data_IF_061774534471
#
_entry.id   IF_061774534471
#
_cell.length_a   1.000
_cell.length_b   1.000
_cell.length_c   1.000
_cell.angle_alpha   90.00
_cell.angle_beta   90.00
_cell.angle_gamma   90.00
#
_symmetry.space_group_name_H-M   'P 1'
#
loop_
_entity.id
_entity.type
_entity.pdbx_description
1 polymer ?
#
# COMPACT_ATOMS: atom_id res chain seq x y z
N UNK A 1 -16.16 -7.95 -14.43
CA UNK A 1 -16.04 -6.60 -14.50
C UNK A 1 -17.36 -5.63 -14.90
N UNK A 2 -17.24 -4.11 -14.19
CA UNK A 2 -17.89 -3.01 -14.72
C UNK A 2 -18.23 -2.99 -16.17
N UNK A 3 -19.59 -2.65 -15.77
CA UNK A 3 -19.68 -2.88 -18.02
C UNK A 3 -20.40 -1.38 -18.38
N UNK A 4 -20.96 -0.50 -17.20
CA UNK A 4 -21.44 0.77 -17.21
C UNK A 4 -21.46 1.37 -16.21
N UNK A 5 -21.81 2.96 -16.07
CA UNK A 5 -22.18 3.39 -14.78
C UNK A 5 -23.12 3.20 -14.46
N UNK A 6 -24.53 2.21 -15.09
CA UNK A 6 -25.77 1.91 -14.52
C UNK A 6 -25.96 0.69 -13.86
N UNK A 7 -24.16 -0.36 -14.19
CA UNK A 7 -24.42 -1.47 -14.07
C UNK A 7 -23.27 -1.15 -12.20
N UNK A 8 -22.35 -0.06 -12.50
CA UNK A 8 -21.69 0.22 -11.07
C UNK A 8 -22.90 1.04 -10.23
N UNK A 9 -23.87 1.31 -10.51
CA UNK A 9 -25.12 1.75 -9.22
C UNK A 9 -25.38 0.51 -8.86
N UNK A 10 -26.27 -0.20 -9.94
CA UNK A 10 -26.63 -1.34 -9.42
C UNK A 10 -26.41 -2.35 -9.05
N UNK A 11 -24.83 -2.69 -9.01
CA UNK A 11 -23.62 -3.41 -8.02
C UNK A 11 -23.63 -2.74 -6.40
N UNK A 12 -23.81 -1.52 -6.84
CA UNK A 12 -23.76 -0.50 -5.46
C UNK A 12 -24.72 -0.64 -4.70
N UNK A 13 -26.06 -0.69 -5.02
CA UNK A 13 -27.29 -1.12 -4.43
C UNK A 13 -27.78 -2.54 -3.77
N UNK A 14 -27.10 -3.45 -5.39
CA UNK A 14 -27.22 -4.74 -4.73
C UNK A 14 -26.33 -5.16 -3.43
N UNK A 15 -25.56 -4.65 -3.14
CA UNK A 15 -23.89 -5.44 -2.18
C UNK A 15 -24.37 -3.92 -0.73
N UNK A 16 -25.06 -2.93 -1.33
CA UNK A 16 -25.38 -1.79 -0.34
C UNK A 16 -23.64 -1.27 0.37
N UNK A 17 -23.49 -0.92 -1.06
CA UNK A 17 -21.89 -0.53 -0.88
C UNK A 17 -22.10 1.18 -1.62
N UNK A 18 -21.38 2.07 -0.78
CA UNK A 18 -20.67 3.07 -1.73
C UNK A 18 -20.23 3.24 -3.12
N UNK A 19 -20.65 3.80 -3.80
CA UNK A 19 -20.75 3.89 -5.22
C UNK A 19 -19.37 3.90 -5.62
N UNK A 20 -19.38 4.85 -5.03
CA UNK A 20 -17.06 5.42 -5.12
C UNK A 20 -16.49 4.16 -4.93
N UNK A 21 -16.66 3.47 -3.81
CA UNK A 21 -15.87 1.94 -3.07
C UNK A 21 -15.98 1.45 -4.34
N UNK A 22 -17.20 0.69 -5.23
CA UNK A 22 -17.30 0.03 -5.96
C UNK A 22 -16.41 -0.10 -7.35
N UNK A 23 -16.63 1.27 -7.38
CA UNK A 23 -15.86 2.19 -8.89
C UNK A 23 -14.56 2.21 -8.51
N UNK A 24 -13.89 2.22 -7.52
CA UNK A 24 -12.52 2.67 -7.05
C UNK A 24 -11.61 1.10 -6.80
N UNK A 25 -12.63 0.13 -6.25
CA UNK A 25 -12.32 -1.14 -6.01
C UNK A 25 -11.95 -1.93 -7.95
N UNK A 26 -12.88 -1.84 -8.56
CA UNK A 26 -13.22 -1.88 -10.23
C UNK A 26 -11.90 -1.41 -10.66
N UNK A 27 -11.09 -0.05 -10.74
CA UNK A 27 -10.67 0.49 -11.07
C UNK A 27 -9.39 -0.01 -10.93
N UNK A 28 -8.73 -0.10 -9.48
CA UNK A 28 -7.59 -0.70 -9.29
C UNK A 28 -7.44 -2.42 -9.57
N UNK A 29 -8.63 -3.03 -9.56
CA UNK A 29 -8.47 -4.14 -10.03
C UNK A 29 -8.50 -4.66 -11.33
N UNK A 30 -8.73 -3.30 -12.11
CA UNK A 30 -8.76 -3.88 -13.91
C UNK A 30 -7.56 -2.55 -14.16
N UNK A 31 -6.69 -2.10 -13.75
CA UNK A 31 -6.02 -0.43 -14.14
C UNK A 31 -7.19 0.26 -15.17
N UNK A 32 -6.18 0.88 -16.07
CA UNK A 32 -6.68 1.75 -17.43
C UNK A 32 -5.86 1.44 -18.45
N UNK A 33 -7.04 1.64 -19.73
CA UNK A 33 -5.99 1.75 -21.32
C UNK A 33 -6.01 3.20 -20.95
N UNK A 34 -4.63 3.81 -21.72
CA UNK A 34 -4.56 5.05 -21.84
C UNK A 34 -3.60 5.26 -23.21
N UNK A 35 -4.02 7.10 -23.60
CA UNK A 35 -3.25 7.25 -24.60
C UNK A 35 -1.58 7.62 -24.65
N UNK A 36 -1.59 7.60 -23.00
CA UNK A 36 -0.11 8.01 -22.52
C UNK A 36 0.92 6.84 -22.45
N UNK A 37 2.16 7.36 -23.07
CA UNK A 37 3.21 6.03 -23.66
C UNK A 37 3.92 5.65 -22.14
N UNK A 38 3.28 5.39 -21.13
CA UNK A 38 3.72 5.17 -19.59
C UNK A 38 2.60 3.40 -19.45
N UNK A 39 3.29 2.95 -18.69
CA UNK A 39 2.97 1.55 -17.82
C UNK A 39 2.37 1.87 -16.70
N UNK A 40 2.87 2.55 -15.88
CA UNK A 40 1.51 3.81 -14.64
C UNK A 40 2.04 4.89 -14.55
N UNK A 41 1.14 5.32 -14.11
CA UNK A 41 1.48 7.05 -13.11
C UNK A 41 0.59 6.92 -12.06
N UNK A 42 0.89 8.75 -11.41
CA UNK A 42 0.22 8.67 -10.31
C UNK A 42 -0.51 10.09 -10.65
N UNK A 43 -1.69 10.04 -10.05
CA UNK A 43 -2.31 11.33 -10.36
C UNK A 43 -3.57 11.58 -9.42
N UNK A 44 -4.46 12.58 -9.41
CA UNK A 44 -5.14 12.86 -8.61
C UNK A 44 -6.58 12.56 -9.27
N UNK A 45 -7.53 11.98 -8.32
CA UNK A 45 -8.55 12.04 -9.34
C UNK A 45 -9.79 12.73 -8.69
N UNK A 46 -10.72 13.60 -8.90
CA UNK A 46 -11.75 13.98 -8.61
C UNK A 46 -12.93 13.32 -9.26
N UNK A 47 -13.73 12.46 -8.30
CA UNK A 47 -14.71 11.90 -9.09
C UNK A 47 -16.25 12.65 -8.89
N UNK A 48 -16.68 13.00 -10.59
CA UNK A 48 -17.89 14.17 -10.62
C UNK A 48 -19.13 13.58 -9.41
N UNK A 49 -19.26 12.50 -9.24
CA UNK A 49 -20.12 12.52 -7.35
C UNK A 49 -19.26 12.78 -6.26
N UNK A 50 -18.37 13.36 -5.95
CA UNK A 50 -17.49 13.86 -5.35
C UNK A 50 -16.42 15.00 -5.62
N UNK A 51 -16.84 15.89 -6.27
CA UNK A 51 -15.43 16.67 -6.71
C UNK A 51 -14.87 17.45 -5.88
N UNK A 52 -15.52 17.88 -4.70
CA UNK A 52 -14.59 18.07 -3.26
C UNK A 52 -13.46 17.70 -2.46
N UNK A 53 -13.39 16.09 -3.13
CA UNK A 53 -12.81 15.07 -2.29
C UNK A 53 -11.50 14.75 -3.60
N UNK A 54 -10.25 15.30 -3.41
CA UNK A 54 -9.75 14.73 -4.49
C UNK A 54 -8.96 13.29 -3.94
N UNK A 55 -8.69 12.61 -4.37
CA UNK A 55 -8.43 11.23 -4.45
C UNK A 55 -6.65 11.12 -5.35
N UNK A 56 -5.63 10.73 -4.10
CA UNK A 56 -4.21 10.46 -5.19
C UNK A 56 -4.34 8.86 -5.31
N UNK A 57 -4.40 8.98 -6.37
CA UNK A 57 -3.88 7.13 -7.20
C UNK A 57 -2.73 6.82 -8.06
N UNK A 58 -2.82 5.60 -7.61
CA UNK A 58 -1.39 4.96 -9.01
C UNK A 58 -1.81 4.17 -9.65
N UNK A 59 -2.03 3.76 -10.61
CA UNK A 59 -3.07 3.11 -11.90
C UNK A 59 -1.77 2.82 -12.77
N UNK A 60 -2.06 1.26 -13.31
CA UNK A 60 -1.11 0.35 -14.39
C UNK A 60 -2.26 1.57 -15.77
N UNK A 61 -1.47 1.18 -16.73
CA UNK A 61 -1.82 1.74 -17.63
C UNK A 61 -2.16 1.00 -18.75
N UNK A 62 -1.38 0.06 -19.05
CA UNK A 62 -0.68 -0.83 -20.43
C UNK A 62 -2.33 -1.71 -20.15
N UNK A 63 -3.56 -1.84 -19.74
CA UNK A 63 -4.36 -2.46 -19.79
C UNK A 63 -5.50 -2.67 -20.86
N UNK A 64 -5.16 -3.27 -22.19
CA UNK A 64 -6.18 -3.18 -23.18
C UNK A 64 -7.61 -3.53 -22.83
N UNK A 65 -7.52 -4.44 -22.02
CA UNK A 65 -8.88 -5.47 -21.73
C UNK A 65 -9.57 -4.50 -20.85
N UNK A 66 -9.22 -3.15 -20.21
CA UNK A 66 -10.00 -2.75 -19.30
C UNK A 66 -11.34 -1.88 -19.72
N UNK A 67 -12.31 -1.87 -18.89
CA UNK A 67 -13.46 -0.65 -19.28
C UNK A 67 -12.90 0.33 -18.94
N UNK A 68 -11.84 1.15 -18.13
CA UNK A 68 -11.72 2.46 -17.72
C UNK A 68 -10.46 2.56 -18.65
N UNK A 69 -10.29 4.26 -19.22
CA UNK A 69 -9.93 4.83 -20.02
C UNK A 69 -9.20 6.28 -19.27
N UNK A 70 -8.45 6.32 -19.07
CA UNK A 70 -7.70 7.43 -18.38
C UNK A 70 -7.08 8.42 -19.67
N UNK A 71 -6.94 9.84 -19.84
CA UNK A 71 -6.30 10.26 -20.04
C UNK A 71 -5.41 11.75 -19.46
N UNK A 72 -5.22 12.95 -19.78
CA UNK A 72 -4.60 13.65 -18.79
C UNK A 72 -5.51 14.64 -18.49
N UNK A 73 -6.60 14.55 -18.28
CA UNK A 73 -8.02 15.17 -17.86
C UNK A 73 -8.94 14.46 -17.33
N UNK A 74 -9.47 13.36 -18.00
CA UNK A 74 -10.41 12.59 -17.76
C UNK A 74 -10.25 11.13 -17.02
N UNK A 75 -11.06 10.49 -16.41
CA UNK A 75 -11.32 9.62 -15.98
C UNK A 75 -12.70 8.66 -16.73
N UNK A 76 -12.91 7.71 -17.86
CA UNK A 76 -13.89 7.15 -18.18
C UNK A 76 -14.29 5.99 -17.75
N UNK A 77 -15.77 5.35 -17.83
CA UNK A 77 -16.23 4.02 -17.55
C UNK A 77 -16.80 3.50 -18.92
N UNK A 78 -16.66 3.32 -19.62
CA UNK A 78 -16.61 2.72 -21.21
C UNK A 78 -17.12 3.76 -21.74
N UNK A 79 -16.20 4.92 -22.21
CA UNK A 79 -16.85 6.35 -23.05
C UNK A 79 -17.34 7.39 -21.83
N UNK A 80 -18.02 6.52 -20.63
CA UNK A 80 -18.67 7.61 -20.04
C UNK A 80 -18.05 8.07 -18.78
N UNK A 81 -17.70 9.98 -19.19
CA UNK A 81 -17.28 10.37 -18.11
C UNK A 81 -17.55 10.11 -16.57
N UNK A 82 -16.17 9.80 -15.87
CA UNK A 82 -16.63 9.66 -13.89
C UNK A 82 -16.03 10.36 -12.80
N UNK A 83 -14.66 11.09 -13.67
CA UNK A 83 -14.42 11.93 -12.60
C UNK A 83 -13.35 12.77 -13.80
N UNK A 84 -12.71 13.90 -12.97
CA UNK A 84 -11.19 14.83 -13.62
C UNK A 84 -10.31 14.36 -13.28
N UNK A 85 -9.19 14.27 -14.04
CA UNK A 85 -7.51 14.11 -13.61
C UNK A 85 -6.79 15.21 -13.84
N UNK A 86 -5.77 15.21 -12.54
CA UNK A 86 -4.95 16.47 -12.61
C UNK A 86 -3.82 16.03 -11.61
N UNK A 87 -2.47 16.56 -11.64
CA UNK A 87 -1.24 16.23 -10.82
C UNK A 87 -0.97 15.25 -11.48
N UNK A 88 -0.76 14.61 -12.50
CA UNK A 88 0.13 13.46 -13.20
C UNK A 88 1.55 13.95 -12.98
N UNK A 89 2.01 12.61 -12.57
CA UNK A 89 3.40 12.44 -11.85
C UNK A 89 3.82 10.78 -12.58
N UNK A 90 5.26 11.32 -12.67
CA UNK A 90 5.97 9.86 -12.82
C UNK A 90 5.80 8.99 -12.12
N UNK A 91 5.36 7.65 -12.14
CA UNK A 91 6.16 6.78 -10.86
C UNK A 91 7.08 6.34 -10.36
N UNK A 92 8.14 7.13 -10.77
CA UNK A 92 9.72 6.85 -10.91
C UNK A 92 9.63 6.57 -8.73
N UNK A 93 10.91 6.01 -8.66
CA UNK A 93 10.72 5.58 -6.93
C UNK A 93 11.45 7.05 -7.06
N UNK A 94 10.79 8.33 -6.01
CA UNK A 94 11.42 9.22 -5.62
C UNK A 94 11.75 8.89 -3.89
N UNK A 95 13.37 9.33 -3.47
CA UNK A 95 13.74 8.84 -2.51
C UNK A 95 12.68 9.06 -1.37
N UNK A 96 12.26 10.54 -1.35
CA UNK A 96 10.59 10.29 -0.21
C UNK A 96 9.74 11.46 -0.92
N UNK A 97 8.65 11.36 -0.48
CA UNK A 97 7.27 11.86 -0.58
C UNK A 97 6.25 12.03 0.74
N UNK A 98 5.27 12.88 0.78
CA UNK A 98 4.40 13.13 1.54
C UNK A 98 3.09 12.45 1.73
N UNK A 99 2.49 12.31 2.14
CA UNK A 99 1.07 11.90 2.37
C UNK A 99 0.45 12.18 3.61
N UNK A 100 -1.07 12.21 3.60
CA UNK A 100 -1.47 12.84 4.56
C UNK A 100 -1.30 14.29 5.32
N UNK A 101 -1.42 15.32 3.81
CA UNK A 101 -0.18 16.52 3.82
C UNK A 101 0.72 16.58 4.02
N UNK A 102 1.41 17.21 4.99
CA UNK A 102 2.84 16.88 5.33
C UNK A 102 2.86 16.44 6.78
N UNK A 103 1.93 15.42 7.02
CA UNK A 103 1.99 14.92 8.63
C UNK A 103 3.17 13.46 8.34
N UNK A 104 2.62 12.70 7.32
CA UNK A 104 3.58 11.58 7.03
C UNK A 104 4.35 11.72 6.04
N UNK A 105 6.01 11.16 6.01
CA UNK A 105 6.65 11.16 5.04
C UNK A 105 6.64 9.37 4.68
N UNK A 106 6.81 8.93 3.43
CA UNK A 106 7.27 7.98 3.18
C UNK A 106 9.18 8.12 2.52
N UNK A 107 10.07 7.19 3.24
CA UNK A 107 11.05 6.77 2.68
C UNK A 107 11.48 5.79 1.56
N UNK A 108 11.82 5.66 0.80
CA UNK A 108 12.59 4.77 -0.38
C UNK A 108 14.19 4.95 0.01
N UNK A 109 14.80 4.88 1.08
CA UNK A 109 15.86 5.38 1.54
C UNK A 109 16.67 3.84 1.50
N UNK A 110 16.15 2.85 0.77
CA UNK A 110 16.99 1.53 0.54
C UNK A 110 17.14 1.32 -1.09
N UNK A 111 18.11 0.89 -1.56
CA UNK A 111 18.30 0.99 -2.67
C UNK A 111 17.60 -0.52 -3.59
N UNK A 112 16.63 -0.05 -4.86
CA UNK A 112 15.95 -0.86 -5.15
C UNK A 112 15.82 -2.13 -5.66
N UNK A 113 17.11 -2.13 -5.98
CA UNK A 113 17.74 -3.09 -6.49
C UNK A 113 17.91 -4.51 -5.88
N UNK A 114 17.60 -3.93 -4.67
CA UNK A 114 17.66 -5.14 -3.70
C UNK A 114 16.18 -5.92 -3.76
N UNK A 115 14.99 -4.92 -4.49
CA UNK A 115 13.83 -5.09 -4.24
C UNK A 115 12.97 -6.12 -5.64
N UNK A 116 13.44 -7.05 -5.76
CA UNK A 116 13.06 -7.79 -7.60
C UNK A 116 12.86 -9.34 -7.04
N UNK A 117 12.12 -10.15 -7.64
CA UNK A 117 11.64 -11.28 -7.82
C UNK A 117 10.26 -11.45 -7.06
N UNK A 118 9.40 -10.37 -6.74
CA UNK A 118 8.20 -10.70 -6.35
C UNK A 118 7.00 -10.64 -7.69
N UNK A 119 6.82 -11.14 -8.42
CA UNK A 119 5.93 -11.17 -9.64
C UNK A 119 4.88 -10.40 -9.82
N UNK A 120 4.62 -10.57 -8.70
CA UNK A 120 3.49 -9.15 -8.62
C UNK A 120 3.82 -7.33 -8.45
N UNK A 121 5.03 -7.84 -8.57
CA UNK A 121 5.57 -6.06 -8.37
C UNK A 121 5.78 -5.69 -9.43
N UNK A 122 5.83 -3.95 -9.99
CA UNK A 122 6.03 -3.82 -11.09
C UNK A 122 7.88 -3.36 -11.24
N UNK A 123 8.49 -3.39 -9.67
CA UNK A 123 9.51 -3.32 -9.70
C UNK A 123 10.45 -4.36 -10.03
N UNK A 124 9.80 -5.70 -10.13
CA UNK A 124 10.18 -6.34 -10.67
C UNK A 124 10.62 -6.50 -12.37
N UNK A 125 9.86 -5.95 -13.35
CA UNK A 125 9.71 -5.08 -14.18
C UNK A 125 10.50 -4.19 -14.85
N UNK A 126 11.25 -3.13 -14.10
CA UNK A 126 12.32 -1.96 -14.19
C UNK A 126 13.40 -2.48 -14.06
N UNK A 127 14.43 -1.54 -14.70
CA UNK A 127 15.60 -1.57 -14.39
C UNK A 127 15.91 -0.81 -12.81
N UNK A 128 16.55 -1.67 -11.98
CA UNK A 128 16.86 -1.21 -10.40
C UNK A 128 18.27 -0.23 -10.59
N UNK A 129 18.34 1.07 -11.49
CA UNK A 129 19.44 1.80 -11.16
C UNK A 129 19.19 3.01 -9.69
N UNK A 130 19.88 2.71 -8.33
CA UNK A 130 20.41 3.64 -7.33
C UNK A 130 21.37 3.65 -6.90
N UNK A 131 22.08 4.97 -7.87
CA UNK A 131 23.26 4.81 -7.73
C UNK A 131 23.97 5.58 -6.41
N UNK A 132 22.91 6.82 -5.86
CA UNK A 132 23.46 8.15 -5.23
C UNK A 132 22.76 7.35 -3.73
N UNK A 133 22.06 6.60 -3.64
CA UNK A 133 21.37 6.06 -2.33
C UNK A 133 22.19 5.60 -1.09
N UNK A 134 23.19 4.88 -1.53
CA UNK A 134 24.30 4.11 -0.71
C UNK A 134 24.91 5.22 -0.05
N UNK A 135 25.13 6.26 -0.30
CA UNK A 135 25.71 7.64 0.22
C UNK A 135 25.15 9.01 0.46
N UNK A 136 23.92 8.75 1.01
CA UNK A 136 23.01 9.61 1.22
C UNK A 136 23.06 10.09 2.37
N UNK A 137 23.02 11.37 2.51
CA UNK A 137 23.40 12.17 3.87
C UNK A 137 21.66 12.83 3.89
N UNK A 138 20.89 11.35 4.78
CA UNK A 138 19.88 11.55 5.19
C UNK A 138 18.89 12.85 6.01
N UNK A 139 20.19 13.13 6.97
CA UNK A 139 19.59 14.21 7.59
C UNK A 139 19.91 15.67 6.92
N UNK A 140 20.44 15.85 5.91
CA UNK A 140 20.57 16.82 4.90
C UNK A 140 19.21 16.61 3.94
N UNK A 141 19.12 15.75 3.48
CA UNK A 141 18.06 15.40 2.84
C UNK A 141 16.44 15.52 3.48
N UNK A 142 16.38 15.04 4.79
CA UNK A 142 15.27 14.95 5.38
C UNK A 142 15.09 17.24 5.51
N UNK A 143 16.02 17.94 6.12
CA UNK A 143 16.03 19.01 5.95
C UNK A 143 15.71 19.94 4.87
N UNK A 144 15.80 19.66 3.94
CA UNK A 144 16.07 19.89 2.24
C UNK A 144 14.55 19.43 1.95
N UNK A 145 13.98 18.52 2.20
CA UNK A 145 12.33 18.19 1.88
C UNK A 145 11.79 18.66 3.04
N UNK A 146 11.88 18.98 4.38
CA UNK A 146 11.21 20.20 4.96
C UNK A 146 10.99 21.45 4.24
N UNK A 147 12.13 22.11 4.31
CA UNK A 147 12.38 23.42 3.78
C UNK A 147 11.43 23.57 2.32
N UNK A 148 11.34 22.45 1.27
CA UNK A 148 10.85 22.60 0.32
C UNK A 148 9.45 22.37 0.24
N UNK A 149 8.92 22.10 1.70
CA UNK A 149 7.45 22.26 1.72
C UNK A 149 7.49 22.91 2.70
N UNK A 150 7.60 24.07 2.49
CA UNK A 150 7.58 25.58 3.91
C UNK A 150 7.81 25.32 5.16
N UNK A 151 8.72 23.96 5.35
CA UNK A 151 8.77 23.23 6.91
C UNK A 151 9.77 24.00 7.15
N UNK A 152 10.05 24.93 8.77
CA UNK A 152 11.59 24.80 9.34
C UNK A 152 11.60 24.11 9.88
N UNK A 153 11.12 22.96 10.47
CA UNK A 153 11.61 21.55 11.15
C UNK A 153 10.50 20.12 10.60
N UNK A 154 10.69 19.45 10.96
CA UNK A 154 9.83 17.77 11.04
C UNK A 154 9.47 17.63 12.65
N UNK A 155 8.89 18.61 13.02
CA UNK A 155 8.30 18.71 14.84
C UNK A 155 6.98 17.90 14.44
N UNK A 156 6.08 18.59 13.73
CA UNK A 156 4.66 18.04 12.77
C UNK A 156 4.38 16.73 12.00
N UNK A 157 5.40 15.92 11.79
CA UNK A 157 5.66 15.10 11.03
C UNK A 157 5.28 13.78 12.26
N UNK A 158 4.05 13.07 11.79
CA UNK A 158 3.64 12.24 13.07
C UNK A 158 4.32 10.93 12.65
N UNK A 159 4.46 10.23 11.55
CA UNK A 159 5.76 9.01 10.78
C UNK A 159 6.10 9.42 9.65
N UNK A 160 7.02 8.76 9.86
CA UNK A 160 8.19 8.23 8.28
C UNK A 160 8.30 7.00 8.51
N UNK A 161 7.93 6.35 7.01
CA UNK A 161 7.54 5.14 6.78
C UNK A 161 8.86 4.72 5.86
N UNK A 162 10.06 3.64 6.26
CA UNK A 162 10.47 3.05 5.83
C UNK A 162 10.15 1.98 4.59
N UNK A 163 10.09 2.27 3.48
CA UNK A 163 9.42 0.90 2.44
C UNK A 163 9.79 0.88 1.61
N UNK A 164 10.94 1.13 0.99
CA UNK A 164 11.59 0.45 0.20
C UNK A 164 12.58 -0.33 -0.09
N UNK A 165 13.11 -1.54 -0.97
CA UNK A 165 13.93 -1.96 -0.83
C UNK A 165 13.75 -3.62 0.22
N UNK A 166 14.34 -4.18 -0.07
CA UNK A 166 14.75 -6.02 0.86
C UNK A 166 16.02 -5.76 1.52
N UNK A 167 15.92 -5.46 2.43
CA UNK A 167 17.10 -5.55 3.20
C UNK A 167 17.96 -7.36 3.01
N UNK A 168 18.88 -7.49 2.90
CA UNK A 168 19.30 -9.40 2.96
C UNK A 168 18.95 -9.58 4.13
N UNK A 169 19.37 -8.74 5.22
CA UNK A 169 19.71 -9.18 6.44
C UNK A 169 19.46 -8.13 7.67
N UNK A 170 18.64 -8.71 8.68
CA UNK A 170 18.15 -8.16 9.68
C UNK A 170 19.07 -6.87 10.53
N UNK A 171 20.25 -7.24 10.64
CA UNK A 171 21.49 -6.59 11.23
C UNK A 171 22.25 -4.67 10.42
N UNK A 172 21.67 -5.23 8.88
CA UNK A 172 21.64 -4.37 7.86
C UNK A 172 20.35 -3.41 7.73
N UNK A 173 18.81 -3.88 8.00
CA UNK A 173 17.72 -2.90 8.50
C UNK A 173 17.66 -2.33 9.58
N UNK A 174 18.21 -2.77 10.70
CA UNK A 174 18.58 -2.22 11.82
C UNK A 174 19.65 -0.84 11.60
N UNK A 175 20.79 -1.15 11.08
CA UNK A 175 21.88 -0.25 11.40
C UNK A 175 20.71 1.22 10.24
N UNK A 176 20.21 0.69 9.26
CA UNK A 176 19.81 1.86 8.55
C UNK A 176 18.59 2.82 9.07
N UNK A 177 17.67 1.68 9.79
CA UNK A 177 16.50 2.27 10.91
C UNK A 177 17.01 3.66 11.74
N UNK A 178 18.73 2.85 12.48
CA UNK A 178 19.05 4.26 12.98
C UNK A 178 19.52 5.30 13.02
N UNK A 179 20.18 5.21 11.56
CA UNK A 179 20.84 5.98 10.76
C UNK A 179 19.52 6.80 10.14
N UNK A 180 18.62 6.64 10.18
CA UNK A 180 17.30 7.09 10.07
C UNK A 180 16.60 7.96 11.30
N UNK A 181 17.02 7.13 12.17
CA UNK A 181 15.86 7.53 13.58
C UNK A 181 16.71 9.00 13.83
N UNK A 182 18.31 8.83 13.68
CA UNK A 182 18.96 9.97 14.27
C UNK A 182 19.00 11.38 13.19
N UNK A 183 18.53 10.84 11.83
CA UNK A 183 18.07 11.99 10.97
C UNK A 183 16.59 12.66 11.17
N UNK A 184 15.62 11.75 11.54
CA UNK A 184 14.44 12.33 11.98
C UNK A 184 15.22 13.18 13.34
N UNK A 185 15.44 12.87 14.33
CA UNK A 185 15.90 13.16 16.13
C UNK A 185 16.66 14.76 15.15
N UNK A 186 17.45 14.76 14.44
CA UNK A 186 18.27 15.78 14.26
C UNK A 186 17.71 16.96 13.31
N UNK A 187 16.21 16.49 12.75
CA UNK A 187 15.62 17.74 11.88
C UNK A 187 14.21 18.06 12.81
N UNK A 188 14.77 17.24 14.07
CA UNK A 188 13.21 18.14 15.49
C UNK A 188 12.08 16.78 15.32
N UNK A 189 12.31 15.98 14.63
CA UNK A 189 10.94 14.67 14.32
C UNK A 189 10.90 13.76 15.72
N UNK A 190 9.95 13.61 16.69
CA UNK A 190 10.02 12.80 17.43
C UNK A 190 8.67 11.80 17.05
N UNK A 191 8.34 11.98 15.73
CA UNK A 191 7.16 11.06 15.17
C UNK A 191 7.38 9.91 15.33
N UNK A 192 6.50 8.20 14.94
CA UNK A 192 6.57 7.14 14.70
C UNK A 192 7.55 6.95 13.44
N UNK A 193 9.12 5.86 13.82
CA UNK A 193 9.46 5.28 12.80
C UNK A 193 8.69 4.24 12.68
N UNK A 194 7.92 4.06 11.20
CA UNK A 194 7.23 2.84 10.52
C UNK A 194 7.89 1.98 9.74
N UNK A 195 8.39 0.84 9.57
CA UNK A 195 9.50 0.02 9.01
C UNK A 195 8.38 -1.17 8.29
N UNK A 196 7.95 -0.99 6.94
CA UNK A 196 7.91 -2.36 5.82
C UNK A 196 8.66 -2.97 5.84
N UNK A 197 8.60 -4.11 5.96
CA UNK A 197 9.91 -5.27 5.66
C UNK A 197 9.18 -6.90 5.60
N UNK A 198 9.88 -7.66 5.52
CA UNK A 198 10.17 -9.66 6.01
C UNK A 198 11.35 -9.42 6.91
N UNK A 199 12.29 -9.06 7.15
CA UNK A 199 14.00 -9.69 7.66
C UNK A 199 13.91 -8.69 9.40
N UNK A 200 12.81 -8.14 10.05
CA UNK A 200 13.13 -8.03 11.21
C UNK A 200 11.86 -9.18 11.89
N UNK A 201 12.21 -9.94 12.72
CA UNK A 201 11.49 -10.59 12.97
C UNK A 201 12.22 -12.05 14.28
N UNK A 202 13.58 -11.53 14.55
CA UNK A 202 14.03 -12.16 16.00
C UNK A 202 13.74 -11.37 17.06
N UNK A 203 14.45 -11.81 18.16
CA UNK A 203 13.67 -11.35 19.52
C UNK A 203 15.12 -10.29 20.04
N UNK A 204 16.33 -10.24 19.36
CA UNK A 204 17.04 -9.29 19.16
C UNK A 204 16.54 -8.04 18.95
N UNK A 205 16.51 -8.58 17.14
CA UNK A 205 16.03 -7.53 16.59
C UNK A 205 14.77 -6.47 16.48
N UNK A 206 13.80 -7.27 17.24
CA UNK A 206 12.45 -6.50 18.12
C UNK A 206 13.08 -5.79 19.04
N UNK A 207 13.68 -6.28 20.20
CA UNK A 207 14.18 -5.23 21.53
C UNK A 207 14.76 -3.98 20.63
N UNK A 208 16.06 -4.11 19.75
CA UNK A 208 16.17 -3.27 18.95
C UNK A 208 15.87 -1.77 18.48
N UNK A 209 14.58 -2.42 17.99
CA UNK A 209 13.73 -1.85 17.16
C UNK A 209 12.67 -1.30 18.17
N UNK A 210 12.53 -1.59 19.65
CA UNK A 210 12.11 -1.29 20.67
C UNK A 210 12.59 0.12 21.00
N UNK A 211 14.17 -0.10 20.65
CA UNK A 211 14.80 0.85 21.62
C UNK A 211 15.00 2.18 20.71
N UNK A 212 14.61 2.25 19.45
CA UNK A 212 14.81 3.25 18.61
C UNK A 212 13.00 4.21 19.05
N UNK A 213 12.39 4.13 19.97
CA UNK A 213 11.62 4.92 20.12
C UNK A 213 10.00 4.61 19.78
N UNK A 214 9.24 5.55 19.43
CA UNK A 214 8.03 4.69 18.45
C UNK A 214 8.35 4.13 17.54
N UNK A 215 8.02 3.38 17.43
CA UNK A 215 8.13 2.30 16.48
C UNK A 215 6.49 1.13 16.01
N UNK A 216 6.39 1.42 14.47
CA UNK A 216 5.30 0.66 13.98
C UNK A 216 6.24 -0.59 13.17
N UNK A 217 6.23 -1.55 13.06
CA UNK A 217 6.49 -2.65 12.38
C UNK A 217 5.22 -3.32 11.35
N UNK A 218 5.48 -3.39 10.30
CA UNK A 218 4.64 -3.73 9.16
C UNK A 218 5.34 -5.12 8.74
N UNK A 219 4.63 -6.36 8.83
CA UNK A 219 5.13 -7.56 7.58
C UNK A 219 4.87 -7.93 6.67
N UNK A 220 5.27 -7.82 5.57
CA UNK A 220 5.18 -7.98 4.36
C UNK A 220 4.48 -9.43 3.84
N UNK A 221 3.65 -9.77 4.34
CA UNK A 221 2.58 -11.16 4.15
C UNK A 221 2.42 -11.28 2.67
N UNK A 222 2.09 -10.29 2.02
CA UNK A 222 1.53 -10.15 0.83
C UNK A 222 0.58 -11.07 0.16
N UNK A 223 0.48 -12.49 0.07
CA UNK A 223 -0.21 -13.48 0.24
C UNK A 223 0.15 -14.98 0.61
N UNK A 224 -0.89 -15.75 1.59
CA UNK A 224 -0.58 -17.05 1.78
C UNK A 224 -0.46 -18.32 1.04
N UNK A 225 -1.27 -18.63 0.06
CA UNK A 225 -1.08 -19.76 -0.95
C UNK A 225 0.11 -19.68 -2.09
N UNK A 226 0.53 -20.25 -2.39
CA UNK A 226 1.38 -20.01 -3.95
C UNK A 226 2.39 -19.25 -3.59
N UNK A 227 3.09 -18.84 -2.85
CA UNK A 227 4.32 -18.29 -1.84
C UNK A 227 5.16 -18.43 -2.77
N UNK A 228 5.81 -19.35 -2.81
CA UNK A 228 7.35 -19.93 -3.33
C UNK A 228 6.97 -19.45 -4.79
N UNK A 229 6.06 -19.11 -5.79
CA UNK A 229 5.98 -18.91 -6.92
C UNK A 229 5.67 -17.30 -7.21
N UNK A 230 4.53 -16.68 -6.07
CA UNK A 230 5.00 -15.31 -6.16
C UNK A 230 5.74 -14.68 -5.17
N UNK A 231 5.87 -14.75 -4.48
CA UNK A 231 6.98 -14.19 -3.99
C UNK A 231 8.47 -14.20 -3.95
N UNK A 232 9.53 -13.79 -3.80
CA UNK A 232 10.73 -13.42 -3.91
C UNK A 232 11.52 -14.84 -2.87
N UNK A 233 12.14 -15.59 -2.94
CA UNK A 233 12.80 -16.72 -1.94
C UNK A 233 12.81 -15.66 -0.81
N UNK A 234 13.10 -15.10 -0.30
CA UNK A 234 13.82 -14.49 0.73
C UNK A 234 12.55 -14.07 1.44
N UNK A 235 11.70 -13.57 0.37
CA UNK A 235 10.19 -13.29 1.48
C UNK A 235 9.22 -14.79 1.80
N UNK A 236 9.36 -15.85 0.75
CA UNK A 236 8.64 -17.17 0.68
C UNK A 236 9.20 -17.37 2.01
N UNK A 237 10.72 -18.21 2.45
CA UNK A 237 10.91 -18.64 3.31
C UNK A 237 10.03 -17.93 5.00
N UNK A 238 9.70 -17.06 5.28
CA UNK A 238 9.51 -16.43 6.07
C UNK A 238 8.06 -17.16 5.78
N UNK A 239 7.35 -18.11 6.77
CA UNK A 239 5.94 -18.77 6.75
C UNK A 239 4.81 -17.51 7.24
N UNK A 240 3.39 -17.60 7.20
CA UNK A 240 2.76 -17.02 8.00
C UNK A 240 2.72 -17.39 9.44
N UNK A 241 2.96 -18.60 10.01
CA UNK A 241 2.71 -18.63 11.56
C UNK A 241 4.06 -18.11 12.16
N UNK A 242 5.57 -18.04 11.28
CA UNK A 242 6.23 -17.65 11.50
C UNK A 242 6.44 -16.15 11.72
N UNK A 243 5.49 -15.33 10.99
CA UNK A 243 5.15 -13.75 10.78
C UNK A 243 4.11 -13.67 12.06
N UNK A 244 2.71 -14.25 12.46
CA UNK A 244 2.36 -14.09 13.47
C UNK A 244 3.26 -14.35 14.81
N UNK A 245 3.90 -15.17 15.28
CA UNK A 245 4.78 -15.30 16.13
C UNK A 245 5.99 -13.86 16.27
N UNK A 246 6.14 -13.43 14.86
CA UNK A 246 6.99 -12.54 15.19
C UNK A 246 6.14 -11.21 15.73
N UNK A 247 4.85 -10.76 14.96
CA UNK A 247 4.15 -9.82 15.08
C UNK A 247 4.00 -9.55 16.83
N UNK A 248 3.05 -10.96 17.20
CA UNK A 248 2.84 -11.17 18.88
C UNK A 248 3.87 -10.79 19.41
N UNK A 249 5.34 -11.03 19.46
CA UNK A 249 6.54 -10.84 20.18
C UNK A 249 6.23 -9.49 20.00
N UNK A 250 6.14 -8.68 18.88
CA UNK A 250 6.44 -7.12 18.28
C UNK A 250 5.76 -6.77 19.48
N UNK A 251 3.75 -6.82 19.28
CA UNK A 251 3.15 -6.49 20.27
C UNK A 251 3.24 -6.48 21.63
N UNK A 252 4.14 -7.50 21.86
CA UNK A 252 4.42 -7.72 23.48
C UNK A 252 5.61 -6.94 24.14
N UNK A 253 6.33 -6.30 22.96
CA UNK A 253 7.25 -5.19 23.51
C UNK A 253 6.43 -3.86 23.39
N UNK A 254 4.99 -3.67 22.83
CA UNK A 254 4.73 -2.07 22.50
C UNK A 254 5.01 -1.66 21.34
N UNK A 255 5.50 -2.51 20.68
CA UNK A 255 5.49 -1.92 19.32
C UNK A 255 4.05 -1.48 18.60
N UNK A 256 3.67 -0.83 17.41
CA UNK A 256 2.64 -1.27 16.60
C UNK A 256 3.01 -1.87 16.13
N UNK A 257 2.17 -3.20 15.54
CA UNK A 257 1.90 -3.97 14.93
C UNK A 257 0.52 -4.40 13.78
N UNK A 258 1.07 -4.06 11.91
CA UNK A 258 0.36 -4.94 11.13
C UNK A 258 0.57 -5.66 10.24
N UNK A 259 0.45 -5.67 9.49
CA UNK A 259 0.71 -6.72 7.95
C UNK A 259 0.38 -6.38 6.42
N UNK A 260 1.01 -6.31 5.79
CA UNK A 260 0.43 -6.29 3.96
C UNK A 260 0.05 -7.41 3.75
N UNK A 261 -0.50 -7.24 3.04
CA UNK A 261 -2.06 -8.36 2.01
C UNK A 261 -2.45 -7.67 0.72
N UNK A 262 -1.89 -8.57 -0.49
CA UNK A 262 -2.65 -8.51 -1.94
C UNK A 262 -3.88 -9.04 -1.99
N UNK A 263 -4.87 -8.51 -1.97
CA UNK A 263 -6.20 -9.06 -2.16
C UNK A 263 -6.29 -9.09 -3.22
N UNK A 264 -6.50 -10.76 -4.04
CA UNK A 264 -6.54 -11.19 -5.15
C UNK A 264 -5.70 -11.97 -5.35
N UNK A 265 -4.57 -12.59 -4.80
CA UNK A 265 -3.23 -13.22 -4.73
C UNK A 265 -3.85 -14.66 -4.72
N UNK A 266 -4.83 -14.72 -3.30
CA UNK A 266 -5.21 -16.20 -2.67
C UNK A 266 -7.04 -16.22 -2.66
N UNK A 267 -7.70 -17.79 -2.85
CA UNK A 267 -8.89 -17.67 -2.72
C UNK A 267 -9.10 -17.25 -1.22
N UNK A 268 -10.36 -16.93 -1.37
CA UNK A 268 -11.37 -15.84 -0.42
C UNK A 268 -11.16 -16.83 1.06
N UNK A 269 -11.84 -17.79 0.76
CA UNK A 269 -11.57 -18.76 2.03
C UNK A 269 -10.35 -19.51 3.05
N UNK A 270 -9.24 -19.75 2.08
CA UNK A 270 -7.53 -19.88 2.68
C UNK A 270 -7.16 -18.30 2.77
N UNK A 271 -7.64 -17.30 2.59
CA UNK A 271 -7.32 -15.88 3.04
C UNK A 271 -8.03 -15.49 4.14
N UNK A 272 -8.85 -15.62 4.45
CA UNK A 272 -9.82 -15.62 5.77
C UNK A 272 -9.20 -16.43 6.74
N UNK A 273 -8.97 -17.59 6.56
CA UNK A 273 -8.61 -18.88 7.64
C UNK A 273 -6.98 -18.00 8.07
N UNK A 274 -6.20 -17.71 7.07
CA UNK A 274 -4.58 -17.47 7.47
C UNK A 274 -4.83 -16.16 8.50
N UNK A 275 -5.64 -14.98 7.90
CA UNK A 275 -5.89 -13.52 8.62
C UNK A 275 -6.30 -13.76 9.90
N UNK A 276 -6.97 -14.89 10.15
CA UNK A 276 -7.73 -14.78 11.20
C UNK A 276 -6.68 -15.28 12.38
N UNK A 277 -5.78 -15.79 12.18
CA UNK A 277 -4.33 -15.78 12.92
C UNK A 277 -3.41 -14.73 13.39
N UNK A 278 -4.06 -13.53 12.05
CA UNK A 278 -2.70 -12.54 12.08
C UNK A 278 -3.67 -11.24 13.02
N UNK A 279 -5.25 -11.45 12.84
CA UNK A 279 -5.86 -10.42 13.38
C UNK A 279 -5.43 -10.43 14.99
N UNK A 280 -5.54 -11.10 16.17
CA UNK A 280 -5.27 -11.00 17.36
C UNK A 280 -3.78 -10.38 17.52
N UNK A 281 -2.59 -10.50 17.04
CA UNK A 281 -1.27 -9.92 17.38
C UNK A 281 -1.35 -8.86 16.28
N UNK A 282 -2.43 -7.67 15.40
CA UNK A 282 -2.35 -6.51 15.15
C UNK A 282 -2.93 -5.51 16.19
N UNK A 283 -2.13 -4.40 16.01
CA UNK A 283 -2.60 -2.88 16.80
C UNK A 283 -2.84 -2.01 15.77
N UNK A 284 -2.74 -1.86 14.87
CA UNK A 284 -3.00 -0.80 13.41
C UNK A 284 -3.50 -1.77 12.37
N UNK A 285 -4.86 -1.31 11.70
CA UNK A 285 -5.72 -1.18 10.62
C UNK A 285 -4.62 -1.86 9.36
N UNK A 286 -4.47 -3.91 9.26
CA UNK A 286 -3.70 -4.27 8.18
C UNK A 286 -4.03 -3.04 6.61
N UNK A 287 -2.85 -3.25 5.93
CA UNK A 287 -2.52 -2.86 4.43
C UNK A 287 -2.93 -3.93 3.42
N UNK A 288 -4.38 -3.91 3.30
CA UNK A 288 -5.19 -4.67 2.62
C UNK A 288 -4.83 -3.64 0.66
N UNK A 289 -4.40 -4.19 0.10
CA UNK A 289 -4.36 -3.82 -1.26
C UNK A 289 -4.97 -4.82 -2.55
N UNK A 290 -5.60 -3.76 -3.08
CA UNK A 290 -6.23 -4.44 -4.34
C UNK A 290 -5.14 -5.00 -5.49
N UNK A 291 -5.17 -6.39 -6.11
CA UNK A 291 -4.07 -6.82 -7.17
C UNK A 291 -4.12 -6.19 -8.32
N UNK A 292 -3.16 -5.86 -8.82
CA UNK A 292 -2.98 -5.04 -10.13
C UNK A 292 -2.54 -5.32 -10.87
N UNK A 293 -2.48 -6.27 -11.79
CA UNK A 293 -2.02 -7.09 -12.97
C UNK A 293 -1.93 -5.61 -13.87
N UNK A 294 -0.18 -5.75 -14.24
CA UNK A 294 0.39 -4.56 -15.03
C UNK A 294 0.62 -5.20 -16.71
N UNK A 295 0.33 -6.28 -16.89
CA UNK A 295 0.78 -6.96 -18.12
C UNK A 295 -0.44 -8.66 -17.73
N UNK A 296 -0.27 -9.45 -19.02
CA UNK A 296 -0.85 -10.76 -18.54
C UNK A 296 -0.01 -11.87 -18.20
N UNK A 297 1.33 -11.79 -18.20
CA UNK A 297 1.88 -12.13 -17.07
C UNK A 297 1.85 -12.23 -15.84
N UNK A 298 1.39 -11.08 -15.32
CA UNK A 298 1.13 -11.10 -14.20
C UNK A 298 -0.61 -11.69 -13.73
N UNK A 299 -1.29 -11.31 -14.65
CA UNK A 299 -2.84 -11.88 -14.90
C UNK A 299 -3.07 -13.39 -14.41
N UNK A 300 -2.02 -14.43 -14.69
CA UNK A 300 -1.80 -15.79 -14.45
C UNK A 300 -1.49 -16.26 -12.76
N UNK A 301 -1.37 -15.13 -11.49
CA UNK A 301 -1.41 -15.18 -10.26
C UNK A 301 -2.00 -14.62 -9.93
N UNK A 302 -3.22 -14.24 -10.88
CA UNK A 302 -4.80 -13.77 -10.09
C UNK A 302 -5.19 -15.09 -9.33
N UNK A 303 -6.32 -14.88 -7.85
CA UNK A 303 -6.85 -16.50 -7.31
C UNK A 303 -8.05 -16.39 -8.30
N UNK A 304 -8.13 -17.31 -8.47
CA UNK A 304 -9.72 -17.33 -9.49
C UNK A 304 -10.98 -16.69 -9.32
N UNK A 305 -11.42 -16.26 -10.00
CA UNK A 305 -13.03 -15.47 -9.65
C UNK A 305 -12.11 -13.53 -9.42
N UNK A 306 -11.43 -13.70 -8.93
CA UNK A 306 -10.24 -12.34 -8.57
C UNK A 306 -10.41 -11.32 -9.93
N UNK A 307 -10.91 -11.68 -11.06
CA UNK A 307 -11.11 -10.93 -11.86
C UNK A 307 -12.58 -9.99 -12.32
N UNK A 308 -13.37 -10.43 -11.33
CA UNK A 308 -14.83 -10.28 -11.51
C UNK A 308 -15.28 -8.97 -9.91
N UNK A 309 -16.09 -8.00 -10.13
CA UNK A 309 -16.15 -7.18 -8.92
C UNK A 309 -17.11 -7.46 -7.99
N UNK A 310 -17.78 -8.71 -8.42
CA UNK A 310 -18.45 -9.74 -6.97
C UNK A 310 -17.17 -10.55 -6.16
N UNK A 311 -16.41 -11.00 -6.98
CA UNK A 311 -15.26 -11.47 -5.74
C UNK A 311 -14.86 -10.81 -4.95
N UNK A 312 -14.37 -9.30 -5.64
CA UNK A 312 -13.84 -8.29 -4.86
C UNK A 312 -14.25 -7.34 -3.15
N UNK A 313 -16.36 -7.74 -3.54
CA UNK A 313 -16.74 -7.48 -2.87
C UNK A 313 -17.79 -8.64 -1.90
N UNK A 314 -17.31 -9.47 -2.41
CA UNK A 314 -17.50 -10.78 -1.27
C UNK A 314 -15.93 -10.65 -0.35
N UNK A 315 -14.95 -10.71 -0.75
CA UNK A 315 -13.33 -10.65 0.36
C UNK A 315 -13.43 -9.54 0.69
N UNK A 316 -14.01 -8.52 0.55
CA UNK A 316 -14.28 -7.07 1.41
C UNK A 316 -14.99 -7.39 2.26
N UNK A 317 -16.40 -7.89 2.22
CA UNK A 317 -17.47 -7.93 3.34
C UNK A 317 -16.97 -9.15 4.07
N UNK A 318 -16.56 -10.81 3.66
CA UNK A 318 -15.51 -11.42 4.61
C UNK A 318 -14.31 -10.34 5.45
N UNK A 319 -13.23 -9.31 5.43
CA UNK A 319 -12.56 -8.61 5.70
C UNK A 319 -13.13 -7.75 6.76
N UNK A 320 -14.16 -7.16 6.06
CA UNK A 320 -14.88 -6.25 6.90
C UNK A 320 -15.78 -6.90 8.54
N UNK A 321 -16.11 -8.14 8.28
CA UNK A 321 -16.58 -9.23 9.59
C UNK A 321 -15.64 -9.77 10.00
N UNK A 322 -14.17 -9.99 9.89
CA UNK A 322 -12.88 -9.99 10.43
C UNK A 322 -12.54 -8.97 11.29
N UNK A 323 -12.77 -7.71 10.86
CA UNK A 323 -12.05 -6.61 11.64
C UNK A 323 -12.66 -5.64 11.96
N UNK A 324 -13.78 -5.96 11.85
CA UNK A 324 -14.64 -4.74 12.30
C UNK A 324 -14.72 -4.86 13.47
N UNK A 325 -14.99 -5.99 13.93
CA UNK A 325 -15.36 -6.27 15.85
C UNK A 325 -13.84 -6.18 16.57
N UNK A 326 -12.97 -5.47 15.99
CA UNK A 326 -11.52 -5.30 16.62
C UNK A 326 -11.61 -3.43 16.88
N UNK A 327 -12.34 -2.80 15.96
CA UNK A 327 -12.12 -0.86 16.01
C UNK A 327 -10.77 -0.77 15.21
N UNK A 328 -10.52 -1.36 14.93
CA UNK A 328 -9.65 -0.72 13.92
C UNK A 328 -10.25 -0.40 11.98
N UNK A 329 -9.67 0.69 11.78
CA UNK A 329 -10.66 1.53 11.00
C UNK A 329 -9.10 1.73 9.61
N UNK A 330 -9.42 1.82 8.31
CA UNK A 330 -8.80 1.88 7.03
C UNK A 330 -8.37 3.69 6.87
N UNK A 331 -7.28 3.74 6.77
CA UNK A 331 -7.02 5.42 6.73
C UNK A 331 -6.65 5.11 5.26
N UNK A 332 -6.82 6.24 4.31
CA UNK A 332 -6.46 6.49 2.64
C UNK A 332 -4.95 6.37 2.60
N UNK A 333 -4.41 7.11 3.15
CA UNK A 333 -2.86 7.19 3.13
C UNK A 333 -2.27 5.94 3.51
N UNK A 334 -2.62 5.73 4.21
CA UNK A 334 -1.69 4.41 4.31
C UNK A 334 -1.33 2.84 3.54
N UNK A 335 -2.42 3.19 2.49
CA UNK A 335 -2.60 2.56 1.37
C UNK A 335 -2.79 3.04 -0.37
N UNK A 336 -2.35 2.65 -0.96
CA UNK A 336 -2.33 2.73 -3.02
C UNK A 336 -3.90 2.54 -3.57
N UNK A 337 -4.43 1.12 -2.86
CA UNK A 337 -5.28 0.90 -3.70
C UNK A 337 -6.30 0.24 -2.79
N UNK A 338 -6.69 0.59 -1.45
CA UNK A 338 -7.40 -0.29 -0.67
C UNK A 338 -8.63 -0.51 -1.17
N UNK A 339 -9.45 -1.63 -0.75
CA UNK A 339 -10.78 -1.86 -1.04
C UNK A 339 -11.41 -1.11 -0.03
N UNK A 340 -11.24 -0.07 0.28
CA UNK A 340 -12.12 1.35 1.02
C UNK A 340 -11.62 2.37 1.16
N UNK A 341 -12.34 3.04 0.39
CA UNK A 341 -11.70 4.66 0.59
C UNK A 341 -13.11 5.80 1.46
N UNK A 342 -14.11 5.39 1.09
CA UNK A 342 -15.32 6.35 1.75
C UNK A 342 -15.88 4.99 2.32
N UNK A 343 -16.21 4.05 2.75
CA UNK A 343 -16.79 3.30 3.79
C UNK A 343 -16.34 2.09 4.13
N UNK A 344 -16.18 1.35 5.42
CA UNK A 344 -15.93 0.61 6.15
C UNK A 344 -17.21 -0.13 7.06
N UNK A 345 -17.60 -1.14 6.40
CA UNK A 345 -18.69 -2.10 7.40
C UNK A 345 -20.00 -1.04 7.39
N UNK A 346 -20.09 -0.32 6.31
CA UNK A 346 -21.31 0.79 6.49
C UNK A 346 -20.73 1.74 7.57
N UNK A 347 -19.93 2.30 8.15
CA UNK A 347 -19.56 3.28 8.60
C UNK A 347 -18.67 4.36 7.14
N UNK A 348 -18.73 5.59 7.72
CA UNK A 348 -18.30 6.24 6.62
C UNK A 348 -16.93 7.01 7.40
N UNK A 349 -15.86 7.12 6.34
CA UNK A 349 -14.61 6.78 6.50
C UNK A 349 -14.12 8.36 6.28
N UNK A 350 -13.82 9.29 7.54
CA UNK A 350 -13.43 10.43 7.29
C UNK A 350 -12.12 10.41 6.81
N UNK A 351 -11.76 11.74 6.87
CA UNK A 351 -10.28 12.06 6.50
C UNK A 351 -9.39 12.18 4.81
N UNK A 352 -8.17 12.88 4.89
CA UNK A 352 -7.58 13.46 3.41
C UNK A 352 -7.83 12.06 3.05
N UNK A 353 -8.15 11.90 0.89
CA UNK A 353 -8.06 10.71 0.01
C UNK A 353 -6.45 11.19 -0.30
N UNK A 354 -5.88 12.16 -0.07
CA UNK A 354 -4.54 12.81 -0.93
C UNK A 354 -3.56 12.56 0.38
#
# INVERSE_FOLDING_TARGET
MLESVRHLEQVAREWNINREDVLLIALNASGARSPLAKPRMRFTLRLDSRPDTPLFLILSLGRQDSPFEVDEHELRLNGEKVGDVDGIEDDDAVLGYWRNGTRMLTLNSNARSQCTGCVFCPNTLEDASDPSIQALDLSGYLGALAANSGMTSLASVETVTVCTGCFLYEHLALAHLTEVRAAMGANGCTGTLHFLSSVLTSEDGLDAAAGLGPFHLTLTAECFTERRQILKESKAKLTPPEMVTALGRAKQRGLTTDFTYIVGLDPIEDAVEHLKTFIPVTTAFPRFQTYQAHNAFMDVYRAPGSETIEWHLTMRRSLEELIGPTGLRPQWWQNYRSPWCFTFAGEELTGAKI
#
